data_IF_865807057858
#
_entry.id   IF_865807057858
#
_cell.length_a   1.000
_cell.length_b   1.000
_cell.length_c   1.000
_cell.angle_alpha   90.00
_cell.angle_beta   90.00
_cell.angle_gamma   90.00
#
_symmetry.space_group_name_H-M   'P 1'
#
loop_
_entity.id
_entity.type
_entity.pdbx_description
1 polymer ?
#
# COMPACT_ATOMS: atom_id res chain seq x y z
N UNK A 1 34.42 -25.77 -3.07
CA UNK A 1 34.24 -24.52 -3.96
C UNK A 1 32.79 -23.97 -3.17
N UNK A 2 33.06 -22.98 -2.81
CA UNK A 2 31.90 -21.93 -2.22
C UNK A 2 30.65 -21.22 -3.20
N UNK A 3 29.88 -21.66 -3.08
CA UNK A 3 28.46 -20.57 -3.57
C UNK A 3 28.82 -19.41 -3.35
N UNK A 4 29.61 -18.07 -3.54
CA UNK A 4 28.67 -17.47 -2.95
C UNK A 4 27.68 -17.07 -3.09
N UNK A 5 26.77 -16.60 -2.05
CA UNK A 5 25.40 -16.24 -2.18
C UNK A 5 25.75 -14.49 -2.75
N UNK A 6 24.87 -15.01 -3.83
CA UNK A 6 24.43 -13.40 -4.67
C UNK A 6 24.32 -12.35 -3.59
N UNK A 7 24.83 -11.28 -2.94
CA UNK A 7 23.92 -10.03 -2.84
C UNK A 7 22.54 -9.51 -3.33
N UNK A 8 21.45 -10.19 -2.07
CA UNK A 8 19.96 -9.75 -2.78
C UNK A 8 20.37 -8.65 -2.84
N UNK A 9 20.02 -7.94 -4.07
CA UNK A 9 20.35 -6.54 -4.20
C UNK A 9 19.95 -5.45 -3.52
N UNK A 10 20.13 -4.88 -2.23
CA UNK A 10 19.54 -4.34 -0.78
C UNK A 10 18.67 -2.76 -1.53
N UNK A 11 19.17 -2.54 -2.80
CA UNK A 11 18.99 -1.17 -3.60
C UNK A 11 17.37 -1.61 -3.69
N UNK A 12 17.32 -2.53 -5.06
CA UNK A 12 15.84 -3.75 -5.49
C UNK A 12 15.01 -3.59 -4.21
N UNK A 13 15.26 -4.14 -3.33
CA UNK A 13 14.14 -4.64 -2.28
C UNK A 13 13.75 -3.60 -1.41
N UNK A 14 14.47 -2.16 -1.59
CA UNK A 14 14.43 -1.11 -0.96
C UNK A 14 13.25 -0.11 -2.28
N UNK A 15 13.95 -0.16 -3.26
CA UNK A 15 12.92 0.44 -4.44
C UNK A 15 11.39 -0.46 -4.27
N UNK A 16 11.18 -1.42 -4.17
CA UNK A 16 10.12 -2.39 -4.58
C UNK A 16 9.42 -1.71 -2.77
N UNK A 17 10.06 -1.53 -1.76
CA UNK A 17 9.31 -1.36 -0.65
C UNK A 17 8.58 -0.01 -0.54
N UNK A 18 9.13 1.18 -1.16
CA UNK A 18 8.90 2.66 -1.63
C UNK A 18 8.09 2.74 -2.50
N UNK A 19 8.36 2.04 -3.46
CA UNK A 19 7.02 1.55 -4.61
C UNK A 19 5.57 1.25 -3.71
N UNK A 20 5.62 0.05 -2.85
CA UNK A 20 4.36 -0.44 -2.59
C UNK A 20 3.75 0.47 -1.83
N UNK A 21 4.62 1.11 -0.60
CA UNK A 21 4.13 2.39 0.26
C UNK A 21 3.09 3.53 -0.50
N UNK A 22 4.14 3.66 -1.45
CA UNK A 22 3.35 4.79 -2.53
C UNK A 22 1.82 4.30 -2.95
N UNK A 23 1.76 3.00 -3.33
CA UNK A 23 0.70 2.32 -3.73
C UNK A 23 -0.52 2.60 -2.83
N UNK A 24 -0.10 1.89 -1.61
CA UNK A 24 -0.84 1.76 -0.46
C UNK A 24 -1.53 3.20 -0.38
N UNK A 25 -0.61 4.08 0.02
CA UNK A 25 -0.87 5.44 0.39
C UNK A 25 -1.83 6.08 -0.64
N UNK A 26 -1.82 5.35 -2.00
CA UNK A 26 -2.13 6.32 -3.19
C UNK A 26 -3.56 5.72 -3.10
N UNK A 27 -3.83 4.82 -2.62
CA UNK A 27 -4.95 3.57 -2.93
C UNK A 27 -5.72 4.41 -1.75
N UNK A 28 -5.26 4.60 -0.57
CA UNK A 28 -6.10 5.22 0.18
C UNK A 28 -6.84 6.28 -0.10
N UNK A 29 -6.10 7.37 -0.45
CA UNK A 29 -6.63 8.80 -0.72
C UNK A 29 -7.80 9.00 -2.36
N UNK A 30 -7.59 7.48 -2.60
CA UNK A 30 -8.52 7.53 -3.49
C UNK A 30 -10.34 6.76 -3.12
N UNK A 31 -9.87 6.05 -2.10
CA UNK A 31 -11.10 5.33 -1.46
C UNK A 31 -11.66 6.06 -0.65
N UNK A 32 -10.81 7.10 0.32
CA UNK A 32 -11.43 8.04 0.84
C UNK A 32 -11.95 8.76 -0.06
N UNK A 33 -11.59 9.68 -1.32
CA UNK A 33 -12.57 9.92 -1.64
C UNK A 33 -13.93 9.82 -2.77
N UNK A 34 -13.88 8.35 -2.60
CA UNK A 34 -14.86 7.49 -2.92
C UNK A 34 -16.01 7.05 -1.41
N UNK A 35 -15.49 8.03 -0.47
CA UNK A 35 -16.67 7.16 0.90
C UNK A 35 -16.40 5.67 1.17
N UNK A 36 -15.61 5.03 0.48
CA UNK A 36 -15.53 3.26 0.77
C UNK A 36 -14.96 3.10 1.77
N UNK A 37 -13.71 3.29 2.36
CA UNK A 37 -12.87 3.14 3.58
C UNK A 37 -13.70 3.35 5.04
N UNK A 38 -14.49 3.82 5.32
CA UNK A 38 -15.25 4.47 6.56
C UNK A 38 -16.40 3.56 6.98
N UNK A 39 -16.66 2.87 6.05
CA UNK A 39 -17.86 2.06 5.09
C UNK A 39 -17.82 0.30 5.08
N UNK A 40 -16.91 -0.01 4.94
CA UNK A 40 -16.73 -1.55 4.06
C UNK A 40 -15.07 -2.26 4.97
N UNK A 41 -15.62 -3.07 5.77
CA UNK A 41 -14.68 -4.37 6.38
C UNK A 41 -15.21 -5.29 5.21
N UNK A 42 -15.68 -5.08 4.43
CA UNK A 42 -15.90 -6.26 3.21
C UNK A 42 -15.05 -6.07 2.27
N UNK A 43 -13.95 -7.30 2.30
CA UNK A 43 -13.22 -6.96 1.64
C UNK A 43 -13.32 -7.18 -0.36
N UNK A 44 -14.25 -7.76 -0.61
CA UNK A 44 -14.77 -8.15 -2.32
C UNK A 44 -15.46 -6.59 -2.41
N UNK A 45 -16.61 -5.91 -1.74
CA UNK A 45 -16.72 -4.55 -2.20
C UNK A 45 -15.74 -3.48 -2.60
N UNK A 46 -14.83 -3.63 -1.71
CA UNK A 46 -13.82 -2.69 -1.29
C UNK A 46 -12.22 -2.96 -2.63
N UNK A 47 -12.21 -4.36 -3.27
CA UNK A 47 -11.51 -4.52 -4.31
C UNK A 47 -12.30 -4.32 -5.46
N UNK A 48 -13.60 -4.57 -5.64
CA UNK A 48 -14.46 -4.40 -6.88
C UNK A 48 -14.41 -2.78 -7.11
N UNK A 49 -14.47 -2.00 -6.07
CA UNK A 49 -14.36 -0.55 -6.13
C UNK A 49 -13.00 -0.35 -6.91
N UNK A 50 -12.14 -0.78 -6.08
CA UNK A 50 -10.80 -0.02 -6.13
C UNK A 50 -9.99 -0.61 -7.75
N UNK A 51 -10.53 -2.06 -8.07
CA UNK A 51 -9.95 -2.44 -8.84
C UNK A 51 -9.43 -2.13 -10.49
N UNK A 52 -10.90 -1.31 -11.17
CA UNK A 52 -10.21 -0.36 -11.94
C UNK A 52 -9.34 1.10 -11.99
N UNK A 53 -9.92 1.27 -11.21
CA UNK A 53 -8.92 2.71 -11.02
C UNK A 53 -7.72 2.14 -11.19
N UNK A 54 -6.77 0.77 -9.92
CA UNK A 54 -5.48 0.74 -9.74
C UNK A 54 -5.25 0.25 -10.84
N UNK A 55 -5.95 -0.82 -11.88
CA UNK A 55 -5.36 -1.59 -13.28
C UNK A 55 -5.39 -0.35 -14.24
N UNK A 56 -5.45 1.30 -13.87
CA UNK A 56 -5.03 2.22 -14.99
C UNK A 56 -4.08 2.59 -13.91
N UNK A 57 -3.16 2.61 -12.94
CA UNK A 57 -1.98 3.27 -12.80
C UNK A 57 -1.11 2.53 -12.72
N UNK A 58 0.28 2.43 -13.13
CA UNK A 58 1.75 2.39 -13.10
C UNK A 58 1.95 1.43 -12.19
N UNK A 59 1.17 1.21 -10.91
CA UNK A 59 1.94 0.21 -10.27
C UNK A 59 0.95 -0.86 -10.34
N UNK A 60 -0.07 -1.27 -11.21
CA UNK A 60 -0.50 -3.01 -11.53
C UNK A 60 0.42 -3.49 -12.41
N UNK A 61 1.34 -2.77 -12.88
CA UNK A 61 2.46 -3.72 -13.46
C UNK A 61 3.50 -4.03 -12.37
N UNK A 62 3.37 -3.77 -11.54
CA UNK A 62 4.54 -3.88 -10.44
C UNK A 62 4.48 -4.37 -8.80
N UNK A 63 2.62 -3.92 -8.87
CA UNK A 63 2.63 -4.17 -7.55
C UNK A 63 1.24 -5.23 -7.52
N UNK A 64 0.82 -6.35 -6.87
CA UNK A 64 -0.34 -7.15 -6.51
C UNK A 64 -1.55 -6.13 -6.12
N UNK A 65 -2.37 -5.94 -6.70
CA UNK A 65 -3.64 -5.63 -6.12
C UNK A 65 -3.84 -5.87 -5.18
N UNK A 66 -4.30 -7.47 -4.73
CA UNK A 66 -4.49 -8.33 -3.53
C UNK A 66 -4.01 -7.73 -2.25
N UNK A 67 -2.50 -7.51 -2.48
CA UNK A 67 -1.66 -6.91 -1.30
C UNK A 67 -2.19 -5.97 -0.85
N UNK A 68 -2.61 -5.19 -1.90
CA UNK A 68 -2.73 -3.82 -1.38
C UNK A 68 -3.83 -3.67 -0.82
N UNK A 69 -5.24 -4.57 -1.02
CA UNK A 69 -6.52 -4.38 -0.59
C UNK A 69 -6.45 -5.21 0.85
N UNK A 70 -5.13 -5.61 1.11
CA UNK A 70 -4.73 -6.53 2.50
C UNK A 70 -4.73 -5.89 3.23
N UNK A 71 -3.54 -4.86 3.01
CA UNK A 71 -3.03 -3.80 3.99
C UNK A 71 -4.46 -2.77 3.84
N UNK A 72 -4.98 -2.45 3.01
CA UNK A 72 -5.73 -1.11 3.59
C UNK A 72 -7.48 -2.00 4.05
N UNK A 73 -7.64 -3.25 4.62
CA UNK A 73 -8.48 -3.86 5.70
C UNK A 73 -7.70 -3.45 7.43
N UNK A 74 -6.84 -2.76 7.05
CA UNK A 74 -6.15 -3.00 8.14
C UNK A 74 -5.93 -1.37 8.52
N UNK A 75 -6.50 -0.71 7.77
CA UNK A 75 -6.37 1.15 7.83
C UNK A 75 -7.08 1.63 8.71
N UNK A 76 -6.72 2.53 9.89
CA UNK A 76 -6.81 2.72 11.36
C UNK A 76 -7.54 4.44 11.28
N UNK A 77 -7.18 5.15 10.43
CA UNK A 77 -7.31 6.70 10.62
C UNK A 77 -7.05 7.11 8.83
N UNK A 78 -7.70 8.52 8.90
CA UNK A 78 -7.26 9.41 7.92
C UNK A 78 -5.74 10.18 8.38
N UNK A 79 -5.41 10.11 9.78
CA UNK A 79 -3.96 10.99 10.00
C UNK A 79 -3.11 9.64 10.16
N UNK A 80 -3.41 8.60 9.34
CA UNK A 80 -2.22 7.68 9.22
C UNK A 80 -1.60 7.55 7.86
N UNK A 81 -0.21 6.78 7.50
CA UNK A 81 0.13 6.43 6.14
C UNK A 81 1.15 5.49 6.27
N UNK A 82 0.73 4.83 5.31
CA UNK A 82 1.40 3.37 5.48
C UNK A 82 2.91 3.71 5.22
N UNK A 83 4.27 2.57 5.46
CA UNK A 83 5.36 2.75 5.61
C UNK A 83 6.08 1.61 5.98
N UNK A 84 6.99 0.79 5.02
CA UNK A 84 7.98 -0.42 5.58
C UNK A 84 7.56 -1.32 4.36
N UNK A 85 7.27 -0.98 3.25
CA UNK A 85 6.38 -2.27 2.33
C UNK A 85 5.80 -3.34 2.63
N UNK A 86 5.25 -4.27 2.51
CA UNK A 86 4.34 -5.36 2.48
C UNK A 86 4.19 -5.58 4.34
N UNK A 87 5.33 -5.71 4.71
CA UNK A 87 5.28 -6.33 6.34
C UNK A 87 5.00 -4.41 6.81
N UNK A 88 4.95 -3.28 6.18
CA UNK A 88 5.07 -2.57 7.15
C UNK A 88 3.55 -1.43 8.20
N UNK A 89 3.56 -0.76 7.92
CA UNK A 89 2.74 -0.46 9.48
C UNK A 89 2.12 1.20 9.18
N UNK A 90 1.06 1.29 9.69
CA UNK A 90 0.42 2.53 9.76
C UNK A 90 1.31 3.42 10.62
N UNK A 91 1.71 4.73 10.09
CA UNK A 91 2.74 5.16 10.74
C UNK A 91 1.60 6.73 11.12
N UNK A 92 1.66 7.68 12.42
CA UNK A 92 0.66 8.87 12.33
C UNK A 92 2.04 9.60 11.89
N UNK A 93 0.83 10.89 10.83
CA UNK A 93 1.32 11.79 9.93
C UNK A 93 1.88 13.20 11.32
N UNK A 94 2.96 12.65 11.39
CA UNK A 94 3.19 14.18 12.39
C UNK A 94 2.69 14.97 12.16
N UNK A 95 1.95 15.82 13.03
CA UNK A 95 0.72 16.95 13.09
C UNK A 95 2.06 18.05 13.64
N UNK A 96 1.56 18.97 12.70
CA UNK A 96 1.57 20.67 13.06
C UNK A 96 0.79 20.63 14.12
N UNK A 97 1.37 20.78 15.50
CA UNK A 97 1.04 21.01 16.51
C UNK A 97 0.70 22.43 16.40
N UNK A 98 -0.94 22.63 15.98
CA UNK A 98 -1.32 23.96 15.96
C UNK A 98 -1.94 24.37 17.81
#
# INVERSE_FOLDING_TARGET
MVRLDSPINDSETHSRTILFDLAVNRTVVYALRLGTLKNSADRDLLAGTLELWFLRTRFASKIHFNQVIEVLLTWTSEDHYWSGGYYGSWLPKLGKST
#
